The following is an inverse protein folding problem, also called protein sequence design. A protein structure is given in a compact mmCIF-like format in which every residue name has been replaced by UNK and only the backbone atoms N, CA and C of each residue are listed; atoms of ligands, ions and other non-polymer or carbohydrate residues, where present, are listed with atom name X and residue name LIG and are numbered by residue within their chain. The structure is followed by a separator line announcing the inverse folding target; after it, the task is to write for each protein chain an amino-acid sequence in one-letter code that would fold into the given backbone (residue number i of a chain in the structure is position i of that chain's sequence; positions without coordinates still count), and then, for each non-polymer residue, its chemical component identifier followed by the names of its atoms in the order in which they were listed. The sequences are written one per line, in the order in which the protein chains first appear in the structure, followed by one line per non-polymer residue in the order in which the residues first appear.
data_IF_586670897925
#
_entry.id   IF_586670897925
#
_cell.length_a   1.000
_cell.length_b   1.000
_cell.length_c   1.000
_cell.angle_alpha   90.00
_cell.angle_beta   90.00
_cell.angle_gamma   90.00
#
_symmetry.space_group_name_H-M   'P 1'
#
loop_
_entity.id
_entity.type
_entity.pdbx_description
1 polymer ?
#
# COMPACT_ATOMS: atom_id res chain seq x y z
N UNK A 1 -12.62 23.30 15.86
CA UNK A 1 -11.49 23.20 15.81
C UNK A 1 -10.60 23.62 16.74
N UNK A 2 -10.50 22.70 17.58
CA UNK A 2 -9.38 22.97 18.60
C UNK A 2 -7.69 22.46 18.50
N UNK A 3 -6.85 22.87 18.96
CA UNK A 3 -5.30 22.60 18.93
C UNK A 3 -5.23 22.34 20.54
N UNK A 4 -4.42 20.96 20.32
CA UNK A 4 -3.78 20.50 22.06
C UNK A 4 -2.31 20.03 21.52
N UNK A 5 -1.53 20.43 20.66
CA UNK A 5 -0.56 20.54 20.97
C UNK A 5 0.32 21.27 20.50
N UNK A 6 1.84 21.63 20.38
CA UNK A 6 2.50 22.42 19.59
C UNK A 6 3.14 21.55 18.05
N UNK A 7 3.09 19.97 18.35
CA UNK A 7 3.59 19.15 17.02
C UNK A 7 2.23 19.33 16.06
N UNK A 8 2.41 19.19 14.91
CA UNK A 8 1.68 19.74 13.68
C UNK A 8 0.63 18.82 13.26
N UNK A 9 0.30 17.66 13.86
CA UNK A 9 -0.52 16.78 14.66
C UNK A 9 -1.45 17.15 15.54
N UNK A 10 -0.92 17.76 16.26
CA UNK A 10 -1.69 18.39 17.71
C UNK A 10 -3.22 19.39 17.59
N UNK A 11 -4.01 18.88 16.55
CA UNK A 11 -5.24 19.70 15.82
C UNK A 11 -6.24 19.02 15.58
N UNK A 12 -7.25 18.66 15.50
CA UNK A 12 -8.40 18.41 14.89
C UNK A 12 -8.54 18.34 12.83
N UNK A 13 -7.73 19.41 12.91
CA UNK A 13 -7.63 19.22 11.21
C UNK A 13 -6.62 18.06 10.78
N UNK A 14 -5.77 18.09 11.53
CA UNK A 14 -4.88 17.48 10.93
C UNK A 14 -5.11 15.68 10.98
N UNK A 15 -6.06 15.45 12.01
CA UNK A 15 -6.46 14.11 11.93
C UNK A 15 -7.09 13.71 10.39
N UNK A 16 -8.12 14.76 10.15
CA UNK A 16 -8.38 15.00 8.68
C UNK A 16 -7.34 14.21 7.76
N UNK A 17 -6.45 15.22 7.67
CA UNK A 17 -5.41 15.23 6.28
C UNK A 17 -4.78 14.27 6.56
N UNK A 18 -4.26 13.44 7.34
CA UNK A 18 -3.70 12.17 7.46
C UNK A 18 -4.70 11.04 6.73
N UNK A 19 -5.49 11.15 6.98
CA UNK A 19 -7.05 10.37 6.47
C UNK A 19 -6.91 10.57 4.75
N UNK A 20 -6.93 11.71 3.95
CA UNK A 20 -6.81 11.95 3.19
C UNK A 20 -5.35 11.45 2.67
N UNK A 21 -4.26 11.90 3.18
CA UNK A 21 -2.83 10.76 2.06
C UNK A 21 -3.38 9.14 2.18
N UNK A 22 -3.78 8.97 3.30
CA UNK A 22 -3.82 7.44 3.33
C UNK A 22 -5.42 6.67 1.97
N UNK A 23 -6.02 7.67 2.40
CA UNK A 23 -7.28 7.92 0.94
C UNK A 23 -6.68 7.80 -0.27
N UNK A 24 -5.43 8.76 -0.66
CA UNK A 24 -4.93 9.00 -2.05
C UNK A 24 -3.91 7.74 -2.27
N UNK A 25 -3.35 7.26 -1.06
CA UNK A 25 -2.45 6.34 -1.69
C UNK A 25 -3.49 4.69 -1.69
N UNK A 26 -4.68 4.53 -0.85
CA UNK A 26 -5.43 3.51 -1.53
C UNK A 26 -6.10 4.00 -3.01
N UNK A 27 -6.45 5.25 -3.69
CA UNK A 27 -6.40 5.48 -4.79
C UNK A 27 -5.51 5.14 -6.00
N UNK A 28 -4.60 5.51 -5.44
CA UNK A 28 -3.63 5.17 -6.30
C UNK A 28 -3.44 3.55 -6.32
N UNK A 29 -3.54 2.83 -5.36
CA UNK A 29 -3.08 1.05 -5.17
C UNK A 29 -4.27 0.98 -6.21
N UNK A 30 -5.80 1.21 -5.63
CA UNK A 30 -7.01 0.36 -7.04
C UNK A 30 -6.87 0.57 -8.31
N UNK A 31 -6.14 1.75 -8.53
CA UNK A 31 -5.86 2.07 -10.26
C UNK A 31 -4.60 0.92 -11.14
N UNK A 32 -3.71 1.06 -9.49
CA UNK A 32 -2.50 0.16 -10.59
C UNK A 32 -3.10 -1.22 -10.40
N UNK A 33 -4.15 -1.59 -9.52
CA UNK A 33 -4.14 -2.98 -8.65
C UNK A 33 -4.84 -3.32 -10.28
N UNK A 34 -6.28 -2.36 -10.49
CA UNK A 34 -6.76 -2.79 -11.98
C UNK A 34 -6.04 -3.09 -13.20
N UNK A 35 -5.32 -1.74 -13.45
CA UNK A 35 -3.95 -1.96 -14.45
C UNK A 35 -3.44 -3.32 -14.58
N UNK A 36 -3.49 -3.61 -13.44
CA UNK A 36 -2.05 -4.69 -13.11
C UNK A 36 -2.31 -6.16 -13.38
N UNK A 37 -3.80 -6.30 -13.33
CA UNK A 37 -4.46 -7.71 -13.65
C UNK A 37 -4.21 -7.65 -15.17
N UNK A 38 -4.41 -7.36 -15.91
CA UNK A 38 -4.16 -7.57 -17.63
C UNK A 38 -3.00 -7.20 -17.58
N UNK A 39 -1.87 -6.36 -17.27
CA UNK A 39 -0.50 -5.72 -17.58
C UNK A 39 0.60 -7.01 -18.05
N UNK A 40 0.98 -6.65 -19.06
CA UNK A 40 2.42 -8.16 -19.29
C UNK A 40 3.89 -7.01 -19.31
N UNK A 41 3.76 -6.06 -18.74
CA UNK A 41 5.19 -5.69 -18.57
C UNK A 41 6.02 -5.60 -17.07
N UNK A 42 7.07 -5.35 -17.01
CA UNK A 42 7.58 -5.62 -15.91
C UNK A 42 7.83 -4.28 -15.16
N UNK A 43 6.79 -3.83 -14.37
CA UNK A 43 6.68 -2.69 -13.62
C UNK A 43 6.15 -2.85 -11.93
N UNK A 44 6.86 -2.24 -11.20
CA UNK A 44 6.46 -2.65 -9.90
C UNK A 44 5.88 -1.45 -8.94
N UNK A 45 5.15 -0.10 -10.00
CA UNK A 45 4.24 0.91 -9.21
C UNK A 45 3.56 0.27 -7.87
N UNK A 46 2.50 -0.35 -8.08
CA UNK A 46 1.64 -1.14 -7.20
C UNK A 46 2.90 -1.19 -5.88
N UNK A 47 3.71 -1.67 -5.75
CA UNK A 47 5.34 -2.01 -4.54
C UNK A 47 5.14 -0.89 -3.85
N UNK A 48 5.36 0.18 -5.18
CA UNK A 48 6.13 1.88 -4.28
C UNK A 48 4.66 2.80 -3.85
N UNK A 49 3.34 2.18 -4.28
CA UNK A 49 2.34 2.42 -3.64
C UNK A 49 2.13 1.95 -1.77
N UNK A 50 2.32 0.59 -2.20
CA UNK A 50 1.85 -0.25 -1.13
C UNK A 50 2.67 0.15 0.26
N UNK A 51 3.99 0.29 -0.06
CA UNK A 51 5.30 0.66 0.69
C UNK A 51 4.98 2.17 1.62
N UNK A 52 4.43 3.13 0.09
CA UNK A 52 3.78 4.35 1.15
C UNK A 52 2.78 3.74 1.88
N UNK A 53 2.01 3.22 1.74
CA UNK A 53 1.01 3.10 2.36
C UNK A 53 1.39 2.28 4.09
N UNK A 54 2.01 1.35 3.89
CA UNK A 54 2.82 0.99 4.81
C UNK A 54 3.73 1.81 5.70
N UNK A 55 4.26 2.74 5.37
CA UNK A 55 5.00 3.96 6.30
C UNK A 55 3.66 5.18 6.61
N UNK A 56 2.65 5.14 6.07
CA UNK A 56 1.45 6.13 6.46
C UNK A 56 1.17 5.32 7.49
N UNK A 57 0.73 3.69 7.52
CA UNK A 57 0.05 3.56 8.71
C UNK A 57 0.87 3.27 9.61
N UNK A 58 1.98 2.98 9.63
CA UNK A 58 2.52 2.87 10.82
C UNK A 58 2.65 4.43 11.51
N UNK A 59 2.61 5.13 10.99
CA UNK A 59 2.84 6.70 11.61
C UNK A 59 1.23 7.26 12.23
N UNK A 60 0.16 6.92 11.55
CA UNK A 60 -1.42 7.04 11.54
C UNK A 60 -1.99 5.85 11.66
N UNK A 61 -1.74 4.97 12.58
CA UNK A 61 -2.32 3.38 12.97
C UNK A 61 -4.14 3.53 13.06
N UNK A 62 -4.33 4.46 13.79
CA UNK A 62 -6.12 5.02 14.13
C UNK A 62 -6.52 4.77 12.65
N UNK A 63 -6.23 5.55 12.06
CA UNK A 63 -6.69 6.08 10.60
C UNK A 63 -6.91 4.86 9.52
N UNK A 64 -5.72 3.92 9.86
CA UNK A 64 -5.24 3.25 8.97
C UNK A 64 -5.96 1.55 9.41
N UNK A 65 -6.54 1.89 10.14
CA UNK A 65 -7.41 0.63 10.78
C UNK A 65 -8.77 0.66 10.49
N UNK A 66 -9.50 2.09 10.59
CA UNK A 66 -10.70 2.70 10.40
C UNK A 66 -10.67 2.62 8.59
N UNK A 67 -9.64 3.02 7.62
CA UNK A 67 -9.51 2.97 6.39
C UNK A 67 -9.22 1.50 5.55
N UNK A 68 -8.44 1.25 6.24
CA UNK A 68 -7.64 -0.43 5.08
C UNK A 68 -8.83 -1.37 5.28
N UNK A 69 -9.20 -2.06 4.10
CA UNK A 69 -10.34 -3.24 4.89
C UNK A 69 -9.14 -4.53 3.83
N UNK A 70 -9.17 -5.52 5.07
CA UNK A 70 -8.45 -6.68 4.85
C UNK A 70 -8.68 -7.46 4.17
N UNK A 71 -9.61 -7.45 3.15
CA UNK A 71 -10.12 -8.18 2.04
C UNK A 71 -9.61 -7.69 0.85
N UNK A 72 -9.44 -6.31 1.10
CA UNK A 72 -8.80 -5.58 -0.45
C UNK A 72 -7.56 -6.27 -0.18
N UNK A 73 -6.50 -5.67 0.79
CA UNK A 73 -5.09 -6.44 0.77
C UNK A 73 -4.78 -7.55 0.76
N UNK A 74 -5.54 -8.40 1.02
CA UNK A 74 -5.22 -9.78 -0.20
C UNK A 74 -5.83 -10.22 -1.07
N UNK A 75 -6.72 -9.28 -1.92
CA UNK A 75 -7.04 -9.05 -3.62
C UNK A 75 -5.35 -8.21 -3.67
N UNK A 76 -5.31 -7.50 -3.34
CA UNK A 76 -4.19 -7.01 -4.18
C UNK A 76 -2.99 -7.98 -3.85
N UNK A 77 -2.65 -8.10 -2.95
CA UNK A 77 -1.70 -9.49 -3.05
C UNK A 77 -1.89 -10.39 -4.07
N UNK A 78 -2.64 -10.86 -4.26
CA UNK A 78 -3.44 -11.52 -4.96
C UNK A 78 -3.29 -11.30 -6.65
N UNK A 79 -3.19 -10.37 -6.78
CA UNK A 79 -3.18 -9.61 -8.18
C UNK A 79 -2.03 -9.39 -8.53
N UNK A 80 -1.34 -9.17 -7.36
CA UNK A 80 0.30 -8.76 -7.12
C UNK A 80 1.18 -9.72 -7.97
N UNK A 81 0.88 -11.07 -7.15
CA UNK A 81 1.30 -12.82 -7.41
C UNK A 81 1.28 -13.06 -8.91
N UNK A 82 -0.11 -13.19 -9.44
CA UNK A 82 -0.86 -13.16 -10.47
C UNK A 82 -0.03 -12.47 -11.86
N UNK A 83 0.30 -11.00 -11.29
CA UNK A 83 1.56 -9.81 -12.50
C UNK A 83 2.79 -10.59 -11.98
N UNK A 84 3.59 -11.17 -11.02
CA UNK A 84 4.84 -11.68 -10.94
C UNK A 84 5.03 -13.09 -11.89
N UNK A 85 4.08 -13.64 -11.58
CA UNK A 85 4.16 -15.06 -12.63
C UNK A 85 4.02 -14.88 -14.22
N UNK A 86 3.09 -14.14 -14.43
CA UNK A 86 3.17 -13.72 -15.70
C UNK A 86 4.07 -13.13 -16.30
N UNK A 87 4.98 -12.11 -16.00
CA UNK A 87 5.41 -11.10 -16.18
C UNK A 87 7.32 -11.73 -15.76
N UNK A 88 7.04 -12.76 -14.76
CA UNK A 88 8.72 -13.16 -13.78
C UNK A 88 9.73 -13.45 -14.83
N UNK A 89 9.46 -13.81 -16.18
CA UNK A 89 10.03 -14.40 -17.37
C UNK A 89 11.16 -12.48 -17.89
N UNK A 90 10.30 -11.92 -17.72
CA UNK A 90 10.64 -10.81 -18.50
C UNK A 90 11.55 -9.75 -17.19
N UNK A 91 11.16 -9.86 -16.08
CA UNK A 91 12.46 -9.46 -14.97
C UNK A 91 13.59 -10.47 -15.09
N UNK A 92 14.69 -9.44 -15.20
CA UNK A 92 15.92 -10.02 -14.70
C UNK A 92 16.21 -10.94 -13.45
N UNK A 93 16.72 -12.09 -14.17
CA UNK A 93 17.25 -13.04 -12.81
C UNK A 93 16.99 -12.94 -11.72
N UNK A 94 18.49 -12.13 -11.62
CA UNK A 94 19.10 -11.42 -10.26
C UNK A 94 17.98 -10.70 -9.32
N UNK A 95 17.05 -10.04 -9.78
CA UNK A 95 15.57 -9.28 -9.22
C UNK A 95 14.78 -9.93 -8.72
N UNK A 96 14.57 -10.86 -8.99
CA UNK A 96 13.29 -12.21 -9.33
C UNK A 96 12.76 -12.21 -7.52
N UNK A 97 13.54 -12.87 -6.88
CA UNK A 97 14.04 -13.50 -5.65
C UNK A 97 13.56 -12.14 -4.35
N UNK A 98 14.34 -10.70 -4.90
CA UNK A 98 15.11 -9.82 -3.91
C UNK A 98 13.51 -8.65 -4.30
N UNK A 99 12.72 -9.02 -5.59
CA UNK A 99 11.43 -8.49 -5.58
C UNK A 99 10.02 -9.22 -4.97
N UNK A 100 10.22 -10.36 -4.86
CA UNK A 100 9.50 -11.30 -4.35
C UNK A 100 9.35 -11.30 -2.65
N UNK A 101 10.35 -11.27 -2.10
CA UNK A 101 10.51 -11.32 -0.49
C UNK A 101 10.56 -9.77 -0.27
N UNK A 102 10.74 -8.66 -0.96
CA UNK A 102 10.79 -7.16 -0.78
C UNK A 102 8.54 -7.30 -0.41
N UNK A 103 8.17 -7.93 -1.39
CA UNK A 103 6.87 -7.30 -1.84
C UNK A 103 6.02 -8.56 -0.66
N UNK A 104 6.33 -9.53 -0.09
CA UNK A 104 6.08 -10.43 0.42
C UNK A 104 6.13 -9.61 2.16
N UNK A 105 7.17 -8.83 2.37
CA UNK A 105 7.64 -8.38 3.65
C UNK A 105 6.32 -7.13 3.86
N UNK A 106 6.18 -6.50 2.65
CA UNK A 106 5.14 -5.40 2.63
C UNK A 106 3.98 -5.64 2.84
N UNK A 107 3.35 -6.38 2.42
CA UNK A 107 2.16 -7.65 2.58
C UNK A 107 1.83 -8.02 3.87
N UNK A 108 2.99 -8.47 4.66
CA UNK A 108 3.13 -8.71 6.10
C UNK A 108 2.83 -7.28 6.99
N UNK A 109 3.51 -6.41 6.41
CA UNK A 109 3.24 -5.42 7.38
C UNK A 109 2.07 -4.59 7.52
N UNK A 110 1.39 -4.80 6.19
CA UNK A 110 0.44 -4.46 6.08
C UNK A 110 -1.01 -4.75 6.56
N UNK A 111 -0.41 -5.97 6.59
CA UNK A 111 -1.62 -6.73 6.97
C UNK A 111 -1.84 -6.64 8.39
N UNK A 112 -1.23 -6.16 9.45
CA UNK A 112 -1.59 -5.88 10.59
C UNK A 112 -2.35 -4.92 10.60
N UNK A 113 -2.70 -3.81 9.83
CA UNK A 113 -3.50 -3.01 10.00
C UNK A 113 -5.17 -3.12 9.27
N UNK A 114 -6.01 -2.34 9.62
CA UNK A 114 -7.03 -2.30 8.47
C UNK A 114 -8.43 -3.19 10.18
N UNK A 115 -9.96 -2.96 9.18
CA UNK A 115 -10.68 -3.80 9.97
C UNK A 115 -10.83 -4.91 8.56
#
# INVERSE_FOLDING_TARGET
MRIFSTAPEGNEMAELENARYINLALKQIEQNVEWLKTANKPVQALMTHIDILVFLAKRFPVNANLLIKKEKVQEWKKVFNDWFDRCGNKIPVKYREGIKSNSDELFIQLEQYGH
#
